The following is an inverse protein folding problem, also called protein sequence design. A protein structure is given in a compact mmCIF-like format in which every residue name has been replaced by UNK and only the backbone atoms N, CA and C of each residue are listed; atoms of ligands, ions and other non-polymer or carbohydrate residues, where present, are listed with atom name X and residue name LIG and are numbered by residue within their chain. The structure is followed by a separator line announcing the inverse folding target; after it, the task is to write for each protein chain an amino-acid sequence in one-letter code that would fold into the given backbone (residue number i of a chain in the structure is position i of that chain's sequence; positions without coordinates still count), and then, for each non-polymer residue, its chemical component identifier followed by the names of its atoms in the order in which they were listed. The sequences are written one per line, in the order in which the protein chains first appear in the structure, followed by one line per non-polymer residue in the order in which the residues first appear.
data_IF_216115118021
#
_entry.id   IF_216115118021
#
_cell.length_a   1.000
_cell.length_b   1.000
_cell.length_c   1.000
_cell.angle_alpha   90.00
_cell.angle_beta   90.00
_cell.angle_gamma   90.00
#
_symmetry.space_group_name_H-M   'P 1'
#
loop_
_entity.id
_entity.type
_entity.pdbx_description
1 polymer ?
#
# COMPACT_ATOMS: atom_id res chain seq x y z
N UNK A 1 23.80 -40.58 16.76
CA UNK A 1 24.03 -39.76 16.79
C UNK A 1 22.67 -38.73 15.77
N UNK A 2 21.75 -38.11 16.87
CA UNK A 2 20.27 -37.79 16.26
C UNK A 2 20.77 -36.40 15.36
N UNK A 3 20.26 -36.17 13.76
CA UNK A 3 20.30 -34.99 12.97
C UNK A 3 19.81 -34.21 13.83
N UNK A 4 20.14 -33.32 14.23
CA UNK A 4 19.34 -31.39 14.53
C UNK A 4 19.49 -30.81 13.37
N UNK A 5 18.13 -30.97 12.73
CA UNK A 5 17.54 -30.19 11.63
C UNK A 5 17.16 -29.15 12.56
N UNK A 6 18.02 -27.83 12.12
CA UNK A 6 17.44 -26.40 12.79
C UNK A 6 16.92 -25.96 12.09
N UNK A 7 15.24 -26.75 12.22
CA UNK A 7 13.92 -25.84 11.83
C UNK A 7 14.25 -24.30 12.04
N UNK A 8 14.47 -23.95 10.96
CA UNK A 8 14.85 -22.11 11.08
C UNK A 8 13.56 -21.22 11.23
N UNK A 9 13.18 -20.59 11.82
CA UNK A 9 11.77 -20.65 11.74
C UNK A 9 11.93 -18.92 11.34
N UNK A 10 12.93 -18.08 10.18
CA UNK A 10 13.03 -17.37 9.31
C UNK A 10 12.31 -17.43 8.04
N UNK A 11 12.53 -19.05 7.68
CA UNK A 11 11.50 -19.65 6.20
C UNK A 11 10.32 -19.47 6.22
N UNK A 12 9.75 -20.02 7.45
CA UNK A 12 8.07 -19.91 8.13
C UNK A 12 7.87 -18.68 7.92
N UNK A 13 8.38 -17.64 8.32
CA UNK A 13 8.02 -16.28 8.67
C UNK A 13 7.99 -15.53 7.18
N UNK A 14 9.06 -15.40 6.13
CA UNK A 14 8.74 -14.96 5.08
C UNK A 14 8.05 -15.80 4.29
N UNK A 15 7.12 -16.92 3.97
CA UNK A 15 6.54 -17.41 3.22
C UNK A 15 5.10 -17.07 3.70
N UNK A 16 5.10 -16.95 5.52
CA UNK A 16 3.45 -16.30 5.78
C UNK A 16 3.23 -14.89 5.24
N UNK A 17 4.56 -14.04 5.60
CA UNK A 17 4.47 -12.40 5.19
C UNK A 17 3.86 -12.60 3.82
N UNK A 18 4.39 -13.17 2.95
CA UNK A 18 4.56 -13.36 1.11
C UNK A 18 2.58 -13.73 1.09
N UNK A 19 2.31 -14.61 1.59
CA UNK A 19 0.84 -15.04 1.36
C UNK A 19 0.01 -13.89 2.15
N UNK A 20 0.35 -13.38 3.19
CA UNK A 20 -0.64 -12.02 3.60
C UNK A 20 -0.82 -10.70 2.49
N UNK A 21 0.58 -10.66 2.26
CA UNK A 21 1.09 -9.50 1.35
C UNK A 21 0.04 -9.84 -0.09
N UNK A 22 0.38 -11.39 -0.80
CA UNK A 22 -0.50 -11.46 -2.00
C UNK A 22 -1.60 -11.58 -2.04
N UNK A 23 -2.86 -11.96 -0.43
CA UNK A 23 -3.75 -11.66 -0.65
C UNK A 23 -4.33 -10.84 -0.24
N UNK A 24 -3.43 -9.49 0.14
CA UNK A 24 -3.97 -8.26 0.33
C UNK A 24 -4.01 -7.97 -1.45
N UNK A 25 -3.16 -7.70 -1.54
CA UNK A 25 -3.27 -7.28 -3.10
C UNK A 25 -3.96 -7.60 -4.15
N UNK A 26 -4.23 -9.03 -3.84
CA UNK A 26 -5.65 -9.58 -4.34
C UNK A 26 -7.02 -8.74 -4.06
N UNK A 27 -7.12 -8.80 -3.09
CA UNK A 27 -8.21 -8.25 -2.39
C UNK A 27 -8.51 -7.01 -3.04
N UNK A 28 -7.05 -5.88 -2.33
CA UNK A 28 -7.08 -4.73 -3.25
C UNK A 28 -7.12 -4.87 -4.81
N UNK A 29 -6.78 -5.41 -5.31
CA UNK A 29 -7.09 -5.12 -7.06
C UNK A 29 -8.54 -5.86 -7.56
N UNK A 30 -9.12 -6.40 -6.48
CA UNK A 30 -10.71 -7.00 -6.65
C UNK A 30 -11.44 -5.35 -6.56
N UNK A 31 -11.26 -5.01 -5.09
CA UNK A 31 -12.02 -4.15 -5.19
C UNK A 31 -11.92 -2.62 -6.12
N UNK A 32 -10.97 -2.41 -5.99
CA UNK A 32 -10.15 -1.04 -6.89
C UNK A 32 -10.20 -1.60 -8.35
N UNK A 33 -10.32 -2.66 -8.99
CA UNK A 33 -10.11 -3.13 -10.12
C UNK A 33 -10.56 -1.62 -11.13
N UNK A 34 -11.38 -0.98 -11.09
CA UNK A 34 -12.07 -0.10 -11.55
C UNK A 34 -11.24 1.13 -11.45
N UNK A 35 -10.27 1.19 -10.82
CA UNK A 35 -8.91 2.28 -10.45
C UNK A 35 -8.01 1.67 -10.82
N UNK A 36 -7.43 0.79 -10.83
CA UNK A 36 -6.19 -0.13 -11.16
C UNK A 36 -5.88 0.16 -12.66
N UNK A 37 -4.50 0.83 -13.01
CA UNK A 37 -3.94 0.95 -14.02
C UNK A 37 -2.36 0.37 -14.22
N UNK A 38 -2.16 0.14 -13.20
CA UNK A 38 -0.60 -1.16 -13.73
C UNK A 38 -0.14 -1.48 -12.02
N UNK A 39 0.52 -2.76 -12.54
CA UNK A 39 1.07 -3.18 -11.30
C UNK A 39 2.54 -3.08 -11.49
N UNK A 40 3.46 -3.45 -10.91
CA UNK A 40 5.21 -3.36 -11.30
C UNK A 40 5.59 -4.22 -10.27
N UNK A 41 6.18 -5.91 -10.34
CA UNK A 41 7.11 -5.88 -9.23
C UNK A 41 8.25 -5.80 -9.34
N UNK A 42 9.31 -5.23 -8.14
CA UNK A 42 10.39 -5.13 -8.45
C UNK A 42 10.78 -6.08 -7.15
N UNK A 43 12.25 -6.02 -6.75
CA UNK A 43 12.96 -6.52 -6.24
C UNK A 43 12.72 -6.64 -4.81
N UNK A 44 12.29 -5.67 -4.74
CA UNK A 44 12.60 -4.96 -3.27
C UNK A 44 10.73 -4.78 -2.48
N UNK A 45 10.03 -4.54 -3.67
CA UNK A 45 8.64 -3.92 -3.67
C UNK A 45 7.84 -4.06 -4.92
N UNK A 46 6.29 -4.23 -4.31
CA UNK A 46 5.45 -3.56 -5.41
C UNK A 46 4.79 -2.67 -5.48
N UNK A 47 5.11 -1.86 -6.97
CA UNK A 47 4.47 -1.03 -7.07
C UNK A 47 2.80 -1.13 -7.60
N UNK A 48 1.85 -0.53 -7.47
CA UNK A 48 0.55 -0.12 -7.70
C UNK A 48 -0.15 0.80 -8.27
N UNK A 49 -0.14 1.30 -9.64
CA UNK A 49 -1.02 2.38 -9.82
C UNK A 49 -2.28 2.68 -10.28
N UNK A 50 -2.77 3.56 -9.18
CA UNK A 50 -4.41 3.64 -8.74
C UNK A 50 -4.56 5.30 -9.75
N UNK A 51 -5.85 4.76 -10.19
CA UNK A 51 -6.45 6.36 -10.83
C UNK A 51 -7.54 6.29 -9.84
N UNK A 52 -7.69 7.28 -9.00
CA UNK A 52 -8.55 7.32 -7.49
C UNK A 52 -9.57 8.39 -8.27
N UNK A 53 -10.88 8.38 -8.80
CA UNK A 53 -11.66 9.86 -9.05
C UNK A 53 -11.80 10.55 -7.76
N UNK A 54 -12.19 11.53 -8.22
CA UNK A 54 -12.25 12.43 -6.85
C UNK A 54 -13.89 13.59 -7.78
N UNK A 55 -14.67 13.94 -6.77
CA UNK A 55 -16.06 14.66 -7.35
C UNK A 55 -16.16 15.49 -8.20
N UNK A 56 -15.19 16.67 -7.31
CA UNK A 56 -14.53 18.00 -8.01
C UNK A 56 -13.23 18.23 -8.62
N UNK A 57 -12.63 17.62 -8.92
CA UNK A 57 -11.02 17.30 -9.03
C UNK A 57 -10.87 16.90 -9.83
N UNK A 58 -9.49 16.72 -10.92
CA UNK A 58 -8.73 16.11 -11.87
C UNK A 58 -8.74 14.46 -11.06
N UNK A 59 -8.83 13.49 -11.64
CA UNK A 59 -8.05 12.50 -11.18
C UNK A 59 -6.90 11.95 -10.49
N UNK A 60 -7.07 11.19 -9.44
CA UNK A 60 -5.68 11.48 -8.39
C UNK A 60 -4.87 10.53 -8.68
N UNK A 61 -3.79 10.41 -9.03
CA UNK A 61 -2.65 9.23 -9.81
C UNK A 61 -1.85 8.86 -8.31
N UNK A 62 -2.23 7.91 -7.83
CA UNK A 62 -1.40 7.49 -6.59
C UNK A 62 -0.58 6.59 -6.63
N UNK A 63 0.41 6.11 -6.43
CA UNK A 63 1.31 4.80 -6.50
C UNK A 63 1.71 4.36 -5.47
N UNK A 64 1.02 3.31 -5.17
CA UNK A 64 1.39 2.65 -3.38
C UNK A 64 2.54 1.60 -3.91
N UNK A 65 3.66 1.96 -2.74
CA UNK A 65 4.82 0.71 -2.70
C UNK A 65 4.92 -0.10 -1.84
N UNK A 66 4.39 -1.11 -2.24
CA UNK A 66 4.20 -2.17 -0.98
C UNK A 66 5.36 -3.03 -0.91
N UNK A 67 6.15 -2.39 0.01
CA UNK A 67 7.36 -3.60 0.33
C UNK A 67 7.83 -4.42 0.33
N UNK A 68 8.48 -5.30 -0.01
CA UNK A 68 8.93 -7.32 0.13
C UNK A 68 8.53 -7.54 1.53
N UNK A 69 8.74 -6.81 2.77
CA UNK A 69 9.04 -6.98 3.74
C UNK A 69 7.64 -6.34 4.42
N UNK A 70 5.96 -6.40 3.56
CA UNK A 70 4.72 -6.25 4.00
C UNK A 70 4.18 -7.59 4.83
N UNK A 71 3.76 -7.53 5.76
CA UNK A 71 3.42 -6.33 6.65
C UNK A 71 4.15 -5.92 7.69
N UNK A 72 5.52 -6.44 7.96
CA UNK A 72 6.21 -5.92 8.79
C UNK A 72 6.83 -4.43 8.98
N UNK A 73 6.74 -4.49 7.14
CA UNK A 73 7.43 -2.16 6.82
C UNK A 73 5.84 -1.93 6.53
N UNK A 74 5.83 -0.79 6.61
CA UNK A 74 4.59 -0.19 6.41
C UNK A 74 4.49 0.03 4.93
N UNK A 75 3.60 0.52 4.12
CA UNK A 75 3.51 0.78 2.70
C UNK A 75 3.42 2.45 2.51
N UNK A 76 3.91 2.64 1.10
CA UNK A 76 4.31 4.08 0.99
C UNK A 76 3.24 4.54 0.22
N UNK A 77 2.51 5.69 0.42
CA UNK A 77 2.01 6.37 -1.04
C UNK A 77 2.98 7.21 -1.76
N UNK A 78 2.98 7.85 -3.25
CA UNK A 78 3.36 8.23 -3.73
C UNK A 78 2.41 9.21 -4.71
N UNK A 79 2.12 10.24 -5.19
CA UNK A 79 1.11 11.21 -5.64
C UNK A 79 1.90 11.26 -7.35
N UNK A 80 1.55 10.37 -8.32
CA UNK A 80 1.93 11.05 -9.15
C UNK A 80 1.68 11.92 -10.06
N UNK A 81 0.46 12.90 -9.95
CA UNK A 81 -0.15 14.11 -10.23
C UNK A 81 0.73 15.13 -10.34
N UNK A 82 1.24 15.41 -11.95
CA UNK A 82 2.14 16.76 -12.51
C UNK A 82 1.82 18.03 -12.02
N UNK A 83 0.45 18.47 -12.04
CA UNK A 83 -0.35 19.94 -11.52
C UNK A 83 -1.06 19.99 -10.24
N UNK A 84 -0.11 19.10 -9.46
CA UNK A 84 -0.11 19.19 -7.91
C UNK A 84 1.10 19.40 -7.32
N UNK A 85 1.39 20.41 -5.95
CA UNK A 85 2.30 21.16 -5.72
C UNK A 85 2.68 20.12 -4.63
N UNK A 86 4.12 20.52 -3.97
CA UNK A 86 4.89 19.79 -3.92
C UNK A 86 4.21 19.17 -2.28
N UNK A 87 4.00 20.52 -1.55
CA UNK A 87 3.62 20.45 -0.74
C UNK A 87 2.36 19.86 -0.16
N UNK A 88 1.02 19.77 -0.99
CA UNK A 88 -0.01 18.90 -0.44
C UNK A 88 0.32 17.70 -1.27
N UNK A 89 1.34 17.24 -1.82
CA UNK A 89 1.99 15.98 -2.44
C UNK A 89 2.30 15.58 -0.73
N UNK A 90 3.37 15.95 0.07
CA UNK A 90 4.02 16.01 1.01
C UNK A 90 2.78 15.75 2.71
N UNK A 91 2.13 16.36 2.33
CA UNK A 91 0.76 16.30 2.98
C UNK A 91 0.19 15.07 3.45
N UNK A 92 -0.32 15.12 2.05
CA UNK A 92 -1.31 13.70 1.65
C UNK A 92 -0.74 12.27 1.94
N UNK A 93 0.65 12.32 1.58
CA UNK A 93 2.01 11.15 1.78
C UNK A 93 1.99 11.30 3.33
N UNK A 94 2.49 12.47 4.11
CA UNK A 94 2.54 12.23 5.88
C UNK A 94 1.19 11.91 6.18
N UNK A 95 0.09 12.28 5.88
CA UNK A 95 -1.25 12.30 6.51
C UNK A 95 -1.78 10.46 6.00
N UNK A 96 -1.16 9.91 4.99
CA UNK A 96 -1.98 8.63 4.59
C UNK A 96 -0.91 7.72 5.72
N UNK A 97 0.57 8.12 5.90
CA UNK A 97 1.63 7.38 6.94
C UNK A 97 1.63 7.72 8.19
N UNK A 98 0.61 8.68 8.87
CA UNK A 98 0.42 8.91 10.18
C UNK A 98 -0.81 7.98 10.27
N UNK A 99 -1.45 8.27 9.41
CA UNK A 99 -3.02 7.29 9.65
C UNK A 99 -2.77 6.17 10.00
N UNK A 100 -1.61 5.44 9.18
CA UNK A 100 -1.06 4.07 9.02
C UNK A 100 -0.48 3.40 10.64
N UNK A 101 0.57 4.33 10.57
CA UNK A 101 1.26 4.53 12.20
C UNK A 101 0.66 4.60 13.38
N UNK A 102 -0.30 5.65 13.36
CA UNK A 102 -1.05 5.54 14.62
C UNK A 102 -1.86 4.58 14.79
N UNK A 103 -3.15 4.65 13.90
CA UNK A 103 -4.62 3.58 13.96
C UNK A 103 -4.33 2.03 13.81
N UNK A 104 -3.51 1.30 13.71
CA UNK A 104 -3.45 -0.10 14.27
C UNK A 104 -2.13 -0.69 13.40
N UNK A 105 -1.27 -1.52 13.69
CA UNK A 105 -0.30 -2.55 13.11
C UNK A 105 -1.24 -3.40 12.26
N UNK A 106 -2.32 -3.18 11.91
CA UNK A 106 -3.28 -4.79 11.03
C UNK A 106 -4.23 -4.00 10.64
N UNK A 107 -3.72 -2.70 9.52
CA UNK A 107 -5.13 -2.30 8.84
C UNK A 107 -4.86 -2.80 7.48
N UNK A 108 -5.33 -3.42 6.62
CA UNK A 108 -4.96 -3.96 5.03
C UNK A 108 -5.27 -2.91 4.34
N UNK A 109 -4.41 -3.38 3.15
CA UNK A 109 -4.33 -2.47 2.28
C UNK A 109 -5.36 -1.75 1.50
N UNK A 110 -6.79 -2.44 1.31
CA UNK A 110 -7.72 -2.10 0.95
C UNK A 110 -8.51 -0.97 2.11
N UNK A 111 -7.99 -1.11 3.30
CA UNK A 111 -8.95 0.20 4.47
C UNK A 111 -7.62 1.19 4.22
N UNK A 112 -6.51 1.13 3.94
CA UNK A 112 -5.54 2.17 3.18
C UNK A 112 -6.02 3.29 2.85
N UNK A 113 -6.72 2.49 1.51
CA UNK A 113 -6.87 3.28 0.16
C UNK A 113 -8.31 3.45 0.00
N UNK A 114 -9.85 2.61 1.20
CA UNK A 114 -10.75 3.49 1.52
C UNK A 114 -11.02 5.14 2.52
N UNK A 115 -9.63 4.72 3.13
CA UNK A 115 -9.21 5.83 4.02
C UNK A 115 -8.55 7.34 3.27
N UNK A 116 -7.42 6.94 2.28
CA UNK A 116 -7.66 7.85 0.84
C UNK A 116 -8.39 8.35 0.25
N UNK A 117 -9.54 7.74 -0.26
CA UNK A 117 -10.59 8.38 -1.18
C UNK A 117 -11.74 8.65 -0.22
N UNK A 118 -11.75 8.46 1.10
CA UNK A 118 -12.70 8.98 2.10
C UNK A 118 -12.68 10.31 2.58
N UNK A 119 -10.76 10.51 2.71
CA UNK A 119 -10.22 11.72 3.29
C UNK A 119 -10.02 12.58 2.66
N UNK A 120 -9.54 12.13 0.98
CA UNK A 120 -8.84 12.95 0.12
C UNK A 120 -9.90 14.29 -0.59
N UNK A 121 -10.86 13.91 -0.14
CA UNK A 121 -12.10 14.72 -1.34
C UNK A 121 -12.53 15.84 0.55
N UNK A 122 -12.01 15.85 1.63
CA UNK A 122 -11.32 16.19 2.70
C UNK A 122 -9.98 16.90 2.80
N UNK A 123 -9.29 16.73 2.14
CA UNK A 123 -8.04 17.27 2.22
C UNK A 123 -8.40 18.89 1.32
N UNK A 124 -9.09 19.78 1.75
CA UNK A 124 -9.20 20.95 1.44
C UNK A 124 -7.78 22.45 1.12
#
# INVERSE_FOLDING_TARGET
MEDNDVDSPGQDLNSIQKAIRNLEIGQLKKKYSAFFQSTAEKDLNTLIDLLLPLEDKEDLKVQLVIPYNYPDTQCTLQIRNGNMTTETKSDIQAAFEDYEWHQMRHKTLVQQLDWLTAHFNNLK
#
